data_IF_730665762586
#
_entry.id   IF_730665762586
#
_cell.length_a   1.000
_cell.length_b   1.000
_cell.length_c   1.000
_cell.angle_alpha   90.00
_cell.angle_beta   90.00
_cell.angle_gamma   90.00
#
_symmetry.space_group_name_H-M   'P 1'
#
loop_
_entity.id
_entity.type
_entity.pdbx_description
1 polymer ?
#
# COMPACT_ATOMS: atom_id res chain seq x y z
N UNK A 1 28.91 -18.57 33.16
CA UNK A 1 28.60 -18.45 31.99
C UNK A 1 27.05 -18.03 31.74
N UNK A 2 26.71 -17.06 32.18
CA UNK A 2 25.41 -16.57 31.75
C UNK A 2 25.32 -16.21 30.60
N UNK A 3 24.32 -16.55 29.72
CA UNK A 3 24.02 -16.15 28.19
C UNK A 3 22.78 -15.23 28.50
N UNK A 4 22.84 -14.29 27.95
CA UNK A 4 22.31 -12.47 27.58
C UNK A 4 21.51 -13.18 26.46
N UNK A 5 20.21 -13.23 26.88
CA UNK A 5 19.57 -13.56 25.81
C UNK A 5 18.93 -12.35 25.53
N UNK A 6 19.66 -11.02 24.35
CA UNK A 6 19.16 -10.35 23.78
C UNK A 6 17.96 -10.82 22.80
N UNK A 7 16.73 -9.90 23.28
CA UNK A 7 15.55 -10.25 22.39
C UNK A 7 15.91 -9.42 21.06
N UNK A 8 15.83 -9.38 19.88
CA UNK A 8 15.61 -9.06 18.54
C UNK A 8 15.51 -7.08 18.52
N UNK A 9 16.63 -6.96 18.24
CA UNK A 9 16.07 -5.20 18.08
C UNK A 9 15.34 -5.14 17.17
N UNK A 10 14.00 -4.39 17.57
CA UNK A 10 12.62 -3.89 16.95
C UNK A 10 13.00 -2.40 16.23
N UNK A 11 12.55 -2.54 14.65
CA UNK A 11 12.69 -1.10 14.28
C UNK A 11 12.27 0.17 14.87
N UNK A 12 12.75 1.07 14.46
CA UNK A 12 12.44 2.47 14.94
C UNK A 12 10.82 2.37 14.64
N UNK A 13 10.31 2.03 13.63
CA UNK A 13 9.58 2.10 12.90
C UNK A 13 8.22 1.50 13.39
N UNK A 14 8.74 -0.20 14.03
CA UNK A 14 7.72 -0.38 14.79
C UNK A 14 7.79 0.16 16.12
N UNK A 15 8.87 0.49 16.99
CA UNK A 15 8.61 1.04 18.30
C UNK A 15 7.68 2.27 18.19
N UNK A 16 7.72 3.07 16.97
CA UNK A 16 6.82 4.27 16.91
C UNK A 16 5.67 3.91 16.32
N UNK A 17 5.06 3.02 15.26
CA UNK A 17 3.72 2.90 14.95
C UNK A 17 3.34 2.06 15.20
N UNK A 18 4.23 0.97 15.94
CA UNK A 18 3.62 -0.80 15.99
C UNK A 18 3.40 -1.48 14.37
N UNK A 19 3.33 -2.91 15.51
CA UNK A 19 2.64 -3.83 14.38
C UNK A 19 1.26 -3.50 13.74
N UNK A 20 0.64 -3.89 13.02
CA UNK A 20 -0.16 -3.69 12.46
C UNK A 20 -0.65 -4.90 11.73
N UNK A 21 -2.19 -5.43 11.77
CA UNK A 21 -2.76 -6.34 11.66
C UNK A 21 -3.11 -6.12 9.93
N UNK A 22 -3.00 -7.57 8.92
CA UNK A 22 -3.65 -6.98 7.47
C UNK A 22 -5.15 -6.85 7.51
N UNK A 23 -5.45 -5.68 6.64
CA UNK A 23 -6.77 -5.11 6.67
C UNK A 23 -7.90 -6.24 5.98
N UNK A 24 -9.05 -6.17 6.23
CA UNK A 24 -9.79 -6.85 5.54
C UNK A 24 -9.43 -5.99 3.59
N UNK A 25 -9.46 -7.23 2.81
CA UNK A 25 -9.31 -6.99 1.42
C UNK A 25 -10.26 -7.03 0.26
N UNK A 26 -11.66 -7.66 1.10
CA UNK A 26 -12.23 -7.92 -0.16
C UNK A 26 -12.88 -7.29 -0.72
N UNK A 27 -13.35 -7.51 -1.98
CA UNK A 27 -14.13 -6.13 -2.91
C UNK A 27 -15.49 -6.49 -2.90
N UNK A 28 -16.29 -5.50 -2.15
CA UNK A 28 -17.67 -5.38 -1.75
C UNK A 28 -18.31 -3.89 -2.65
N UNK A 29 -19.74 -3.69 -2.39
CA UNK A 29 -20.65 -2.93 -3.39
C UNK A 29 -20.33 -1.36 -2.70
N UNK A 30 -20.20 -1.66 -1.75
CA UNK A 30 -19.81 -0.09 -0.43
C UNK A 30 -18.41 0.67 -1.19
N UNK A 31 -17.42 -0.54 -1.31
CA UNK A 31 -15.93 -0.34 -1.49
C UNK A 31 -16.01 -0.03 -2.65
N UNK A 32 -16.78 -0.54 -3.87
CA UNK A 32 -16.77 0.15 -4.93
C UNK A 32 -17.20 1.83 -5.17
N UNK A 33 -18.39 2.03 -4.46
CA UNK A 33 -18.95 3.43 -4.48
C UNK A 33 -17.53 4.45 -4.05
N UNK A 34 -17.16 4.01 -2.58
CA UNK A 34 -16.35 4.66 -2.04
C UNK A 34 -14.70 4.49 -2.81
N UNK A 35 -14.38 4.20 -3.60
CA UNK A 35 -12.94 4.00 -4.55
C UNK A 35 -13.40 4.49 -6.18
N UNK A 36 -15.07 4.77 -6.35
CA UNK A 36 -15.19 5.01 -7.53
C UNK A 36 -14.21 6.31 -7.93
N UNK A 37 -14.01 7.77 -7.10
CA UNK A 37 -13.22 8.12 -7.58
C UNK A 37 -11.87 8.07 -7.94
N UNK A 38 -11.53 7.23 -6.61
CA UNK A 38 -9.90 6.73 -7.06
C UNK A 38 -9.71 6.08 -8.37
N UNK A 39 -10.60 5.44 -9.27
CA UNK A 39 -10.64 4.63 -10.67
C UNK A 39 -10.63 5.67 -11.69
N UNK A 40 -11.19 6.91 -11.23
CA UNK A 40 -11.74 7.78 -12.08
C UNK A 40 -10.41 8.37 -13.03
N UNK A 41 -9.50 8.21 -11.95
CA UNK A 41 -8.15 9.05 -12.01
C UNK A 41 -7.04 7.96 -12.83
N UNK A 42 -7.27 7.01 -12.53
CA UNK A 42 -6.25 5.90 -13.45
C UNK A 42 -7.19 5.18 -14.51
N UNK A 43 -8.62 5.05 -14.52
CA UNK A 43 -8.87 4.65 -15.54
C UNK A 43 -8.35 4.71 -16.65
N UNK A 44 -7.53 5.32 -17.20
CA UNK A 44 -6.93 5.33 -18.24
C UNK A 44 -5.92 4.21 -18.62
N UNK A 45 -5.24 3.66 -17.53
CA UNK A 45 -4.60 3.09 -17.78
C UNK A 45 -4.76 1.57 -16.68
N UNK A 46 -5.67 1.47 -16.24
CA UNK A 46 -6.20 -0.09 -15.88
C UNK A 46 -7.18 0.11 -15.94
N UNK A 47 -7.74 -1.33 -16.76
CA UNK A 47 -9.11 -1.51 -16.95
C UNK A 47 -9.97 -2.02 -15.88
N UNK A 48 -11.39 -1.53 -15.95
CA UNK A 48 -12.54 -1.94 -15.03
C UNK A 48 -12.49 -3.25 -14.44
N UNK A 49 -12.38 -4.40 -15.24
CA UNK A 49 -12.52 -5.83 -14.99
C UNK A 49 -11.18 -5.85 -13.41
N UNK A 50 -10.14 -5.01 -13.92
CA UNK A 50 -8.97 -5.49 -12.44
C UNK A 50 -8.94 -4.22 -11.30
N UNK A 51 -9.71 -3.59 -11.73
CA UNK A 51 -10.31 -2.56 -10.41
C UNK A 51 -10.88 -3.36 -9.30
N UNK A 52 -11.14 -4.34 -9.60
CA UNK A 52 -11.90 -5.00 -7.84
C UNK A 52 -10.82 -5.91 -7.29
N UNK A 53 -9.68 -6.10 -8.03
CA UNK A 53 -8.50 -6.36 -7.25
C UNK A 53 -7.63 -5.06 -7.17
N UNK A 54 -6.96 -4.53 -7.32
CA UNK A 54 -6.69 -3.14 -6.55
C UNK A 54 -7.66 -2.20 -5.54
N UNK A 55 -8.65 -1.73 -5.55
CA UNK A 55 -9.51 -0.97 -4.93
C UNK A 55 -9.50 -1.34 -3.40
N UNK A 56 -9.10 -2.83 -2.97
CA UNK A 56 -9.47 -2.72 -1.42
C UNK A 56 -7.76 -2.61 -1.04
N UNK A 57 -6.83 -2.89 -1.48
CA UNK A 57 -4.95 -2.18 -1.55
C UNK A 57 -5.30 -0.53 -1.68
N UNK A 58 -5.50 0.14 -2.35
CA UNK A 58 -5.38 1.55 -2.60
C UNK A 58 -6.36 2.38 -1.58
N UNK A 59 -7.65 1.73 -1.14
CA UNK A 59 -8.54 2.19 -0.03
C UNK A 59 -7.10 2.21 1.43
N UNK A 60 -7.06 0.76 1.70
CA UNK A 60 -5.77 0.69 2.55
C UNK A 60 -4.61 1.47 3.04
N UNK A 61 -4.15 1.46 1.69
CA UNK A 61 -3.21 2.29 1.52
C UNK A 61 -2.87 3.37 1.72
N UNK A 62 -3.95 4.13 1.00
CA UNK A 62 -4.60 5.56 1.55
C UNK A 62 -4.68 6.11 2.89
N UNK A 63 -5.62 5.07 3.49
CA UNK A 63 -5.92 5.20 5.05
C UNK A 63 -4.40 5.26 5.54
N UNK A 64 -3.49 4.10 5.55
CA UNK A 64 -2.61 3.73 6.01
C UNK A 64 -1.83 5.21 6.04
N UNK A 65 -1.42 5.67 4.83
CA UNK A 65 -1.03 6.86 4.61
C UNK A 65 -1.23 8.80 5.32
N UNK A 66 -2.84 8.52 5.67
CA UNK A 66 -3.04 9.16 6.24
C UNK A 66 -2.94 9.29 7.57
N UNK A 67 -3.08 8.26 8.67
CA UNK A 67 -2.71 7.52 9.85
C UNK A 67 -1.17 7.89 10.40
N UNK A 68 -0.33 7.34 9.07
CA UNK A 68 1.20 7.37 9.67
C UNK A 68 1.89 8.72 8.97
N UNK A 69 0.78 9.80 8.55
CA UNK A 69 1.58 11.12 7.81
C UNK A 69 3.00 10.87 7.16
N UNK A 70 2.51 9.54 6.12
CA UNK A 70 3.35 9.29 5.15
C UNK A 70 2.89 8.86 3.79
N UNK A 71 4.21 9.86 3.12
CA UNK A 71 4.64 9.37 1.59
C UNK A 71 4.96 8.39 1.02
N UNK A 72 4.42 7.67 -0.46
CA UNK A 72 5.26 6.50 -1.02
C UNK A 72 5.71 7.11 -2.06
N UNK A 73 6.71 7.04 -1.85
CA UNK A 73 8.45 7.58 -2.47
C UNK A 73 8.36 6.18 -3.51
N UNK A 74 7.07 6.02 -4.67
CA UNK A 74 7.24 5.07 -5.91
C UNK A 74 8.22 5.50 -6.79
N UNK A 75 9.33 5.00 -7.26
CA UNK A 75 9.84 4.97 -8.56
C UNK A 75 9.05 3.65 -9.73
N UNK A 76 8.28 4.60 -10.43
CA UNK A 76 7.77 4.04 -11.47
C UNK A 76 9.81 3.27 -11.88
N UNK A 77 9.44 1.76 -12.09
CA UNK A 77 10.97 1.31 -12.49
C UNK A 77 10.91 1.97 -14.15
N UNK A 78 11.71 2.31 -14.26
CA UNK A 78 12.40 2.94 -15.76
C UNK A 78 13.23 2.49 -15.85
N UNK A 79 13.96 1.43 -16.53
CA UNK A 79 14.83 1.45 -17.41
C UNK A 79 14.32 1.97 -18.62
N UNK A 80 14.84 3.18 -19.07
CA UNK A 80 14.15 3.26 -20.35
C UNK A 80 14.76 2.11 -21.36
N UNK A 81 15.82 1.64 -20.56
CA UNK A 81 16.78 1.86 -21.21
C UNK A 81 17.59 2.19 -22.85
N UNK A 82 16.20 1.37 -24.22
CA UNK A 82 15.41 0.95 -23.74
C UNK A 82 13.78 1.03 -23.88
N UNK A 83 13.51 2.32 -24.32
CA UNK A 83 12.25 3.52 -24.74
C UNK A 83 12.51 4.22 -25.84
N UNK A 84 14.05 4.34 -26.14
CA UNK A 84 14.25 5.50 -27.27
C UNK A 84 15.74 4.84 -27.91
N UNK A 85 15.32 3.72 -28.17
CA UNK A 85 16.72 3.17 -29.38
C UNK A 85 15.70 2.23 -30.53
#
# INVERSE_FOLDING_TARGET
MTIIETAPAISDAVSKYGIMDMPNLEYTPELARETAQAYERISTVVPPIEWPAFAPYVKAINELKKERNAVILAHNYMTPEIFHC
#
